data_IF_827969303124
#
_entry.id   IF_827969303124
#
_cell.length_a   1.000
_cell.length_b   1.000
_cell.length_c   1.000
_cell.angle_alpha   90.00
_cell.angle_beta   90.00
_cell.angle_gamma   90.00
#
_symmetry.space_group_name_H-M   'P 1'
#
loop_
_entity.id
_entity.type
_entity.pdbx_description
1 polymer ?
#
# COMPACT_ATOMS: atom_id res chain seq x y z
N UNK A 1 -22.48 10.64 21.80
CA UNK A 1 -21.86 9.18 21.46
C UNK A 1 -22.82 8.13 22.26
N UNK A 2 -22.64 8.16 23.30
CA UNK A 2 -23.20 7.12 24.42
C UNK A 2 -25.21 7.08 24.16
N UNK A 3 -25.71 7.64 23.54
CA UNK A 3 -27.19 7.27 23.35
C UNK A 3 -27.87 6.24 22.94
N UNK A 4 -28.83 5.91 23.48
CA UNK A 4 -29.31 4.27 23.37
C UNK A 4 -30.33 4.46 22.02
N UNK A 5 -30.69 5.28 21.83
CA UNK A 5 -31.61 5.40 20.13
C UNK A 5 -29.98 5.76 19.50
N UNK A 6 -29.99 4.73 18.10
CA UNK A 6 -28.81 5.59 17.32
C UNK A 6 -29.27 6.35 16.52
N UNK A 7 -30.52 6.92 16.47
CA UNK A 7 -31.25 8.10 15.74
C UNK A 7 -30.53 9.51 16.70
N UNK A 8 -30.52 9.36 17.85
CA UNK A 8 -29.74 10.55 18.73
C UNK A 8 -28.51 10.33 19.07
N UNK A 9 -27.82 9.15 18.09
CA UNK A 9 -25.81 9.24 18.21
C UNK A 9 -25.58 10.19 17.59
N UNK A 10 -24.75 11.36 17.84
CA UNK A 10 -23.83 12.53 17.11
C UNK A 10 -23.22 11.37 15.86
N UNK A 11 -22.87 12.23 14.68
CA UNK A 11 -22.63 11.41 13.65
C UNK A 11 -21.26 11.51 13.59
N UNK A 12 -20.06 11.50 13.01
CA UNK A 12 -18.87 10.77 13.26
C UNK A 12 -18.58 13.18 12.84
N UNK A 13 -19.14 13.38 11.69
CA UNK A 13 -19.15 14.92 11.48
C UNK A 13 -19.09 15.33 12.88
N UNK A 14 -20.27 15.38 13.38
CA UNK A 14 -20.46 16.07 14.36
C UNK A 14 -19.73 16.31 15.52
N UNK A 15 -19.12 14.84 15.82
CA UNK A 15 -18.08 14.89 16.61
C UNK A 15 -16.85 15.49 16.65
N UNK A 16 -16.18 15.56 15.09
CA UNK A 16 -15.10 16.14 14.84
C UNK A 16 -14.85 17.75 14.52
N UNK A 17 -16.47 18.66 14.99
CA UNK A 17 -16.81 19.57 15.38
C UNK A 17 -16.97 19.89 17.00
N UNK A 18 -16.69 19.22 17.45
CA UNK A 18 -16.73 19.03 19.26
C UNK A 18 -15.24 20.20 19.45
N UNK A 19 -16.01 20.95 20.90
CA UNK A 19 -14.50 21.36 21.70
C UNK A 19 -13.61 20.84 21.78
N UNK A 20 -14.01 18.94 22.54
CA UNK A 20 -13.00 18.12 22.68
C UNK A 20 -12.06 18.15 21.76
N UNK A 21 -12.24 18.16 20.89
CA UNK A 21 -10.96 18.00 19.24
C UNK A 21 -10.19 18.76 18.83
N UNK A 22 -11.38 20.06 19.11
CA UNK A 22 -10.69 21.64 18.71
C UNK A 22 -9.41 21.47 18.43
N UNK A 23 -8.42 21.56 18.86
CA UNK A 23 -6.71 21.27 18.62
C UNK A 23 -6.41 20.30 17.52
N UNK A 24 -6.82 19.57 17.27
CA UNK A 24 -6.52 18.58 15.99
C UNK A 24 -7.39 18.54 14.89
N UNK A 25 -8.72 19.01 15.18
CA UNK A 25 -9.53 19.27 13.75
C UNK A 25 -9.19 20.35 12.53
N UNK A 26 -9.34 19.23 11.52
CA UNK A 26 -9.12 20.16 10.61
C UNK A 26 -9.56 19.40 9.23
N UNK A 27 -10.23 20.48 8.69
CA UNK A 27 -11.24 19.62 7.83
C UNK A 27 -10.81 18.84 6.62
N UNK A 28 -9.98 20.35 6.14
CA UNK A 28 -9.02 19.85 4.62
C UNK A 28 -8.16 18.74 4.81
N UNK A 29 -7.84 18.02 5.76
CA UNK A 29 -7.62 16.92 6.01
C UNK A 29 -8.46 15.69 6.78
N UNK A 30 -10.00 15.59 6.91
CA UNK A 30 -10.44 14.59 6.91
C UNK A 30 -11.33 14.67 5.66
N UNK A 31 -11.17 14.24 4.27
CA UNK A 31 -11.84 13.83 3.50
C UNK A 31 -13.17 12.79 3.57
N UNK A 32 -14.17 12.99 3.31
CA UNK A 32 -15.38 11.72 2.66
C UNK A 32 -14.33 10.95 1.35
N UNK A 33 -15.25 9.79 1.39
CA UNK A 33 -14.74 8.45 0.72
C UNK A 33 -15.46 9.40 -0.79
N UNK A 34 -14.90 9.19 -1.84
CA UNK A 34 -15.29 9.23 -3.29
C UNK A 34 -16.20 8.63 -3.84
N UNK A 35 -16.13 7.24 -3.35
CA UNK A 35 -17.24 6.52 -4.04
C UNK A 35 -17.70 5.51 -2.40
N UNK A 36 -19.14 5.03 -2.03
CA UNK A 36 -19.84 4.27 -1.51
C UNK A 36 -18.97 3.11 -2.31
N UNK A 37 -18.75 2.16 -0.47
CA UNK A 37 -18.39 0.75 -0.86
C UNK A 37 -19.71 -0.26 -1.19
N UNK A 38 -19.22 -0.64 -2.40
CA UNK A 38 -20.12 -1.88 -2.88
C UNK A 38 -19.73 -3.33 -2.15
N UNK A 39 -20.93 -3.68 -1.40
CA UNK A 39 -21.45 -4.78 -0.10
C UNK A 39 -21.91 -5.91 -0.73
N UNK A 40 -21.75 -5.79 -2.72
CA UNK A 40 -22.10 -6.92 -3.18
C UNK A 40 -21.63 -8.29 -2.88
N UNK A 41 -20.72 -8.82 -2.67
CA UNK A 41 -19.95 -9.61 -2.62
C UNK A 41 -20.40 -10.35 -1.08
N UNK A 42 -21.19 -10.00 -0.19
CA UNK A 42 -21.73 -10.15 1.24
C UNK A 42 -22.69 -11.30 0.84
N UNK A 43 -23.06 -10.98 -0.60
CA UNK A 43 -24.60 -12.12 -0.32
C UNK A 43 -24.25 -13.29 -1.36
N UNK A 44 -22.97 -13.70 -1.47
CA UNK A 44 -22.74 -14.90 -2.18
C UNK A 44 -22.88 -15.53 -1.01
N UNK A 45 -23.51 -16.96 -1.28
CA UNK A 45 -24.08 -17.62 -0.73
C UNK A 45 -22.75 -19.33 -0.96
N UNK A 46 -22.10 -18.95 -2.25
CA UNK A 46 -21.57 -20.19 -2.72
C UNK A 46 -20.04 -20.12 -2.07
N UNK A 47 -19.25 -20.98 -1.49
CA UNK A 47 -17.64 -21.28 -1.37
C UNK A 47 -16.97 -21.16 -1.89
N UNK A 48 -17.39 -21.82 -3.13
CA UNK A 48 -16.63 -22.01 -4.63
C UNK A 48 -16.59 -20.28 -5.09
N UNK A 49 -17.47 -20.08 -5.20
CA UNK A 49 -17.98 -18.38 -5.84
C UNK A 49 -16.73 -17.28 -4.98
N UNK A 50 -17.19 -17.66 -3.78
CA UNK A 50 -16.15 -16.57 -2.46
C UNK A 50 -14.82 -16.82 -2.82
N UNK A 51 -14.12 -17.82 -3.08
CA UNK A 51 -12.77 -18.37 -3.25
C UNK A 51 -12.27 -17.75 -4.86
N UNK A 52 -13.26 -17.46 -5.51
CA UNK A 52 -12.57 -17.09 -7.06
C UNK A 52 -12.68 -15.67 -6.91
N UNK A 53 -13.68 -15.02 -6.31
CA UNK A 53 -13.78 -13.14 -5.91
C UNK A 53 -12.75 -13.08 -5.09
N UNK A 54 -12.20 -13.66 -4.04
CA UNK A 54 -10.82 -13.57 -3.72
C UNK A 54 -9.74 -13.67 -3.67
N UNK A 55 -9.92 -14.47 -5.31
CA UNK A 55 -8.41 -14.79 -6.09
C UNK A 55 -8.59 -13.73 -7.11
N UNK A 56 -9.11 -13.24 -7.37
CA UNK A 56 -9.30 -12.14 -8.35
C UNK A 56 -8.99 -10.81 -7.65
N UNK A 57 -9.62 -10.17 -6.57
CA UNK A 57 -9.00 -9.53 -5.67
C UNK A 57 -7.62 -9.33 -5.74
N UNK A 58 -6.94 -10.36 -5.20
CA UNK A 58 -5.44 -10.56 -5.24
C UNK A 58 -4.59 -10.38 -6.19
N UNK A 59 -5.24 -10.75 -7.71
CA UNK A 59 -4.42 -10.61 -8.37
C UNK A 59 -4.66 -9.42 -9.09
N UNK A 60 -5.80 -8.74 -8.90
CA UNK A 60 -5.97 -7.34 -9.41
C UNK A 60 -5.04 -6.54 -8.76
N UNK A 61 -4.94 -6.52 -7.17
CA UNK A 61 -4.59 -5.94 -5.92
C UNK A 61 -3.27 -5.94 -6.70
N UNK A 62 -2.23 -6.93 -6.61
CA UNK A 62 -0.83 -6.99 -7.10
C UNK A 62 -0.22 -6.32 -8.49
N UNK A 63 -1.07 -6.38 -9.12
CA UNK A 63 -0.80 -5.50 -10.35
C UNK A 63 -0.85 -3.73 -10.51
N UNK A 64 -1.97 -3.46 -9.06
CA UNK A 64 -2.39 -2.09 -8.73
C UNK A 64 -0.97 -1.82 -8.26
N UNK A 65 -0.54 -2.87 -7.42
CA UNK A 65 0.93 -2.35 -6.47
C UNK A 65 1.78 -2.72 -7.07
N UNK A 66 1.93 -3.69 -8.04
CA UNK A 66 3.16 -2.94 -8.89
C UNK A 66 3.13 -2.00 -9.69
N UNK A 67 2.37 -1.39 -9.94
CA UNK A 67 2.09 0.24 -10.68
C UNK A 67 2.51 1.35 -10.27
N UNK A 68 2.02 1.13 -8.88
CA UNK A 68 2.88 1.82 -7.34
C UNK A 68 4.07 1.83 -7.10
N UNK A 69 4.57 0.88 -6.99
CA UNK A 69 6.22 0.48 -7.21
C UNK A 69 7.18 0.42 -8.51
N UNK A 70 6.60 1.24 -9.37
CA UNK A 70 7.12 1.21 -10.82
C UNK A 70 7.04 2.80 -10.79
N UNK A 71 5.92 3.55 -10.35
CA UNK A 71 6.15 4.73 -10.35
C UNK A 71 6.89 5.74 -9.28
N UNK A 72 6.74 4.88 -8.15
CA UNK A 72 7.83 5.85 -6.93
C UNK A 72 9.08 4.64 -7.15
N UNK A 73 9.56 4.26 -8.04
CA UNK A 73 11.28 4.24 -8.42
C UNK A 73 11.66 5.31 -8.93
N UNK A 74 12.10 6.36 -7.99
CA UNK A 74 13.10 7.13 -8.13
C UNK A 74 14.17 6.99 -8.75
N UNK A 75 14.56 6.93 -9.82
CA UNK A 75 16.06 6.49 -10.18
C UNK A 75 17.34 6.83 -8.90
N UNK A 76 17.46 6.50 -8.31
CA UNK A 76 18.44 6.67 -7.11
C UNK A 76 19.76 7.83 -7.77
N UNK A 77 19.27 9.39 -7.48
CA UNK A 77 20.12 10.19 -7.76
C UNK A 77 21.80 10.26 -7.57
N UNK A 78 22.27 9.18 -6.99
CA UNK A 78 24.08 9.30 -6.81
C UNK A 78 24.72 8.18 -7.30
N UNK A 79 23.51 7.66 -9.24
CA UNK A 79 24.16 7.21 -9.92
C UNK A 79 24.87 8.22 -11.26
N UNK A 80 24.87 9.82 -10.91
CA UNK A 80 25.10 10.90 -11.67
C UNK A 80 26.85 10.99 -11.39
N UNK A 81 27.20 11.04 -9.56
CA UNK A 81 28.39 10.93 -9.59
C UNK A 81 29.68 10.61 -9.97
N UNK A 82 29.44 9.49 -9.80
CA UNK A 82 30.27 8.56 -9.97
C UNK A 82 31.33 8.30 -11.45
N UNK A 83 31.16 9.36 -12.27
CA UNK A 83 31.20 9.24 -13.73
C UNK A 83 32.39 10.31 -14.06
N UNK A 84 33.09 11.22 -12.76
CA UNK A 84 34.29 12.07 -12.89
C UNK A 84 34.95 12.02 -12.09
N UNK A 85 35.21 11.21 -11.31
CA UNK A 85 36.21 11.26 -10.50
C UNK A 85 37.02 9.73 -10.97
N UNK A 86 37.65 10.12 -11.65
CA UNK A 86 39.25 8.97 -12.63
C UNK A 86 40.21 9.05 -11.77
N UNK A 87 39.86 7.60 -10.65
CA UNK A 87 41.16 6.97 -9.75
C UNK A 87 42.26 6.47 -10.77
N UNK A 88 43.39 6.92 -11.01
CA UNK A 88 44.50 6.52 -11.63
C UNK A 88 44.78 5.41 -10.80
N UNK A 89 45.09 4.13 -12.05
CA UNK A 89 45.56 2.67 -12.05
C UNK A 89 44.83 1.47 -10.77
N UNK A 90 44.16 0.98 -11.89
CA UNK A 90 43.68 -0.33 -11.72
C UNK A 90 42.86 -1.21 -12.95
N UNK A 91 43.04 -2.69 -13.09
CA UNK A 91 42.83 -2.76 -14.38
C UNK A 91 41.75 -3.17 -14.72
N UNK A 92 41.06 -2.74 -16.02
CA UNK A 92 39.86 -2.84 -16.38
C UNK A 92 38.63 -3.97 -16.26
N UNK A 93 38.27 -3.93 -15.24
CA UNK A 93 37.18 -5.13 -15.37
C UNK A 93 36.03 -4.50 -15.31
N UNK A 94 35.59 -5.04 -16.69
CA UNK A 94 34.18 -4.89 -16.97
C UNK A 94 32.98 -5.21 -16.13
N UNK A 95 31.95 -4.09 -15.19
CA UNK A 95 31.18 -4.57 -14.56
C UNK A 95 29.97 -5.11 -15.90
N UNK A 96 29.83 -6.58 -15.99
CA UNK A 96 28.40 -6.75 -16.87
C UNK A 96 27.59 -6.67 -15.99
N UNK A 97 26.59 -6.13 -16.18
CA UNK A 97 25.41 -5.56 -15.64
C UNK A 97 24.35 -7.35 -16.03
N UNK A 98 24.72 -8.02 -15.09
CA UNK A 98 23.69 -9.34 -15.04
C UNK A 98 22.45 -9.48 -15.13
N UNK A 99 21.32 -8.84 -15.92
CA UNK A 99 20.12 -8.76 -15.82
C UNK A 99 19.43 -9.98 -14.57
N UNK A 100 18.58 -9.42 -13.77
CA UNK A 100 17.83 -10.47 -13.13
C UNK A 100 16.78 -10.90 -13.85
N UNK A 101 16.63 -11.83 -14.46
CA UNK A 101 15.95 -13.01 -15.08
C UNK A 101 16.36 -14.40 -14.48
N UNK A 102 15.64 -14.78 -13.31
CA UNK A 102 15.67 -16.02 -13.13
C UNK A 102 16.40 -15.94 -11.40
N UNK A 103 15.34 -16.79 -10.77
CA UNK A 103 15.68 -17.51 -9.55
C UNK A 103 16.43 -17.33 -8.53
N UNK A 104 15.21 -17.03 -7.46
CA UNK A 104 16.17 -17.97 -6.15
C UNK A 104 16.18 -16.78 -4.92
N UNK A 105 14.93 -16.12 -4.07
CA UNK A 105 15.07 -16.05 -2.60
C UNK A 105 14.04 -16.86 -2.23
N UNK A 106 14.59 -17.11 -1.19
CA UNK A 106 13.65 -18.32 -0.19
C UNK A 106 13.55 -17.04 0.29
N UNK A 107 12.06 -16.82 0.66
CA UNK A 107 11.69 -15.79 1.91
C UNK A 107 11.59 -17.00 3.00
N UNK A 108 12.30 -16.94 4.16
CA UNK A 108 12.14 -17.38 5.51
C UNK A 108 11.17 -17.57 5.91
N UNK A 109 10.15 -17.74 6.33
CA UNK A 109 9.16 -17.74 7.22
C UNK A 109 9.43 -18.46 8.82
N UNK A 110 9.72 -17.44 9.31
CA UNK A 110 9.98 -17.71 10.94
C UNK A 110 8.74 -17.75 11.34
N UNK A 111 7.16 -18.62 11.44
CA UNK A 111 6.47 -18.45 12.21
C UNK A 111 6.80 -19.83 13.15
N UNK A 112 6.97 -19.46 14.70
CA UNK A 112 7.11 -20.96 15.57
C UNK A 112 6.72 -20.75 16.68
N UNK A 113 5.54 -20.50 16.94
CA UNK A 113 4.89 -20.73 18.69
C UNK A 113 6.26 -20.90 19.69
N UNK A 114 5.91 -19.80 20.82
CA UNK A 114 5.65 -20.46 22.28
C UNK A 114 5.54 -19.57 22.83
#
# INVERSE_FOLDING_TARGET
>A
MLAFDPRSRITAELALDHPYLQTWHDRSNEPDSPTAFDFRFDTVGDVSEMRDIIYDEVVQFRDVARSWRAETAVPDPLQLEISSYGHPDGPSRRFGVLSPAGNGCEVSFQLMIS
#
